data_IF_669709573393
#
_entry.id   IF_669709573393
#
_cell.length_a   1.000
_cell.length_b   1.000
_cell.length_c   1.000
_cell.angle_alpha   90.00
_cell.angle_beta   90.00
_cell.angle_gamma   90.00
#
_symmetry.space_group_name_H-M   'P 1'
#
loop_
_entity.id
_entity.type
_entity.pdbx_description
1 polymer ?
#
# COMPACT_ATOMS: atom_id res chain seq x y z
N UNK A 1 15.31 -21.13 -2.51
CA UNK A 1 15.05 -20.92 -1.10
C UNK A 1 13.51 -20.90 -1.37
N UNK A 2 12.74 -21.43 -0.52
CA UNK A 2 11.52 -21.58 0.23
C UNK A 2 11.07 -19.93 0.83
N UNK A 3 10.19 -18.94 0.84
CA UNK A 3 10.72 -18.26 1.66
C UNK A 3 9.80 -18.18 3.12
N UNK A 4 10.06 -18.54 4.05
CA UNK A 4 9.17 -18.85 4.98
C UNK A 4 7.73 -17.83 4.99
N UNK A 5 6.84 -18.65 5.29
CA UNK A 5 5.52 -17.90 4.83
C UNK A 5 5.07 -16.72 6.42
N UNK A 6 5.32 -15.66 6.25
CA UNK A 6 4.45 -14.19 7.57
C UNK A 6 4.20 -15.22 8.31
N UNK A 7 3.32 -16.49 8.12
CA UNK A 7 2.63 -16.63 9.25
C UNK A 7 2.86 -17.25 10.04
N UNK A 8 4.30 -18.29 9.93
CA UNK A 8 5.28 -19.14 10.75
C UNK A 8 6.16 -17.92 11.97
N UNK A 9 6.31 -17.20 11.77
CA UNK A 9 6.66 -15.71 12.59
C UNK A 9 5.95 -15.48 13.97
N UNK A 10 4.33 -15.99 13.64
CA UNK A 10 3.41 -15.25 14.28
C UNK A 10 3.91 -14.45 15.05
N UNK A 11 3.26 -13.27 14.00
CA UNK A 11 3.00 -11.95 14.59
C UNK A 11 2.22 -11.28 15.27
N UNK A 12 2.52 -10.77 16.28
CA UNK A 12 0.78 -10.05 17.07
C UNK A 12 0.29 -8.70 15.47
N UNK A 13 1.07 -8.31 15.33
CA UNK A 13 0.82 -7.33 14.30
C UNK A 13 1.85 -7.29 13.02
N UNK A 14 1.06 -7.26 12.02
CA UNK A 14 1.88 -7.27 10.56
C UNK A 14 1.46 -6.12 9.96
N UNK A 15 2.30 -5.19 9.33
CA UNK A 15 2.31 -4.54 8.18
C UNK A 15 1.87 -4.96 6.59
N UNK A 16 1.06 -4.58 5.49
CA UNK A 16 1.24 -5.37 4.48
C UNK A 16 0.94 -4.64 3.41
N UNK A 17 2.09 -3.87 2.59
CA UNK A 17 2.26 -3.17 1.63
C UNK A 17 2.01 -3.67 0.48
N UNK A 18 0.94 -3.30 -0.48
CA UNK A 18 0.37 -4.61 -1.86
C UNK A 18 -0.39 -3.15 -3.06
N UNK A 19 0.22 -3.09 -4.31
CA UNK A 19 -0.19 -2.59 -5.62
C UNK A 19 1.20 -2.34 -6.38
N UNK A 20 1.61 -2.26 -5.66
CA UNK A 20 3.39 -1.54 -6.54
C UNK A 20 3.01 -2.27 -7.75
N UNK A 21 3.65 -3.74 -7.70
CA UNK A 21 4.29 -4.53 -8.06
C UNK A 21 3.05 -4.87 -9.23
N UNK A 22 1.77 -5.34 -8.69
CA UNK A 22 0.49 -5.21 -9.69
C UNK A 22 0.31 -4.69 -10.87
N UNK A 23 0.64 -3.31 -10.37
CA UNK A 23 0.17 -2.33 -11.34
C UNK A 23 0.88 -2.49 -12.47
N UNK A 24 2.22 -2.71 -12.46
CA UNK A 24 3.12 -3.13 -13.35
C UNK A 24 3.09 -4.16 -14.30
N UNK A 25 2.42 -5.46 -13.78
CA UNK A 25 2.32 -6.95 -14.03
C UNK A 25 2.00 -6.79 -15.42
N UNK A 26 2.14 -7.20 -16.30
CA UNK A 26 1.29 -7.02 -17.85
C UNK A 26 0.58 -7.83 -18.33
N UNK A 27 -0.74 -7.43 -18.36
CA UNK A 27 -1.79 -8.30 -18.80
C UNK A 27 -2.92 -8.37 -17.09
N UNK A 28 -2.39 -7.91 -16.03
CA UNK A 28 -2.86 -8.49 -14.75
C UNK A 28 -4.17 -7.57 -15.17
N UNK A 29 -5.47 -8.18 -14.81
CA UNK A 29 -6.45 -7.78 -15.14
C UNK A 29 -7.14 -7.22 -13.25
N UNK A 30 -7.93 -6.37 -13.37
CA UNK A 30 -8.52 -5.38 -12.51
C UNK A 30 -9.45 -6.94 -11.52
N UNK A 31 -10.24 -7.47 -12.03
CA UNK A 31 -10.78 -8.55 -11.87
C UNK A 31 -10.17 -9.73 -10.97
N UNK A 32 -8.48 -10.33 -11.82
CA UNK A 32 -8.20 -11.28 -11.01
C UNK A 32 -7.48 -10.48 -10.19
N UNK A 33 -7.19 -8.96 -9.69
CA UNK A 33 -6.60 -8.49 -8.80
C UNK A 33 -7.52 -8.25 -8.18
N UNK A 34 -8.76 -8.53 -8.13
CA UNK A 34 -9.77 -8.39 -6.90
C UNK A 34 -10.16 -9.85 -6.41
N UNK A 35 -9.80 -10.90 -7.31
CA UNK A 35 -9.36 -12.45 -6.65
C UNK A 35 -8.65 -12.59 -5.94
N UNK A 36 -7.12 -12.30 -6.42
CA UNK A 36 -5.70 -12.31 -5.66
C UNK A 36 -5.98 -11.49 -4.15
N UNK A 37 -6.35 -10.21 -3.89
CA UNK A 37 -6.57 -9.70 -2.83
C UNK A 37 -7.68 -10.34 -1.74
N UNK A 38 -8.99 -10.99 -2.40
CA UNK A 38 -9.72 -11.36 -1.58
C UNK A 38 -9.57 -12.43 -0.50
N UNK A 39 -8.85 -13.52 -1.89
CA UNK A 39 -7.79 -14.56 -1.27
C UNK A 39 -7.60 -14.62 -0.21
N UNK A 40 -5.96 -13.28 -0.49
CA UNK A 40 -4.85 -13.00 0.15
C UNK A 40 -5.51 -12.57 1.55
N UNK A 41 -6.48 -11.38 1.62
CA UNK A 41 -7.57 -11.46 2.85
C UNK A 41 -8.16 -12.51 3.97
N UNK A 42 -8.69 -13.26 2.82
CA UNK A 42 -9.39 -14.46 3.22
C UNK A 42 -8.65 -15.15 4.69
N UNK A 43 -7.60 -15.62 4.14
CA UNK A 43 -6.39 -16.35 4.42
C UNK A 43 -6.05 -15.88 6.08
N UNK A 44 -5.88 -14.26 5.46
CA UNK A 44 -5.19 -13.31 7.08
C UNK A 44 -6.12 -13.76 7.89
N UNK A 45 -7.44 -13.35 7.46
CA UNK A 45 -8.70 -13.39 8.22
C UNK A 45 -8.86 -14.83 9.21
N UNK A 46 -8.72 -15.83 8.61
CA UNK A 46 -8.35 -17.45 8.82
C UNK A 46 -7.49 -17.63 9.78
N UNK A 47 -6.69 -17.43 9.83
CA UNK A 47 -5.30 -17.55 10.99
C UNK A 47 -5.53 -16.45 11.43
N UNK A 48 -6.55 -15.60 11.77
CA UNK A 48 -6.51 -14.46 13.26
C UNK A 48 -5.57 -13.50 13.53
N UNK A 49 -4.42 -13.33 12.31
CA UNK A 49 -3.63 -12.22 12.18
C UNK A 49 -4.21 -11.04 12.37
N UNK A 50 -3.49 -9.77 13.16
CA UNK A 50 -4.08 -8.88 13.13
C UNK A 50 -2.86 -7.93 12.31
N UNK A 51 -3.98 -7.59 11.49
CA UNK A 51 -3.45 -7.20 9.65
C UNK A 51 -3.32 -5.28 9.66
N UNK A 52 -2.60 -5.16 9.88
CA UNK A 52 -2.49 -2.78 9.10
C UNK A 52 -2.38 -3.01 7.44
N UNK A 53 -3.11 -2.86 6.75
CA UNK A 53 -3.42 -2.73 5.44
C UNK A 53 -2.31 -1.40 5.07
N UNK A 54 -1.25 -1.23 4.42
CA UNK A 54 -0.65 0.22 3.29
C UNK A 54 -0.82 0.08 1.81
N UNK A 55 -1.60 1.04 1.47
CA UNK A 55 -1.36 1.29 0.16
C UNK A 55 -0.01 1.41 -0.14
N UNK A 56 0.06 1.60 -1.91
CA UNK A 56 1.44 1.37 -2.40
C UNK A 56 1.99 2.98 -2.11
N UNK A 57 3.31 2.91 -2.28
CA UNK A 57 4.26 4.68 -2.12
C UNK A 57 3.68 5.51 -3.36
N UNK A 58 3.84 4.99 -4.23
CA UNK A 58 3.73 5.93 -6.02
C UNK A 58 4.55 5.20 -7.12
N UNK A 59 4.58 6.57 -8.07
CA UNK A 59 5.60 6.29 -8.90
C UNK A 59 5.96 7.93 -9.61
N UNK A 60 7.41 7.64 -9.61
CA UNK A 60 8.18 8.86 -9.86
C UNK A 60 8.08 10.12 -10.74
N UNK A 61 7.39 9.09 -11.67
CA UNK A 61 7.66 10.50 -12.82
C UNK A 61 6.00 10.29 -13.47
N UNK A 62 5.15 10.41 -12.84
CA UNK A 62 3.57 10.69 -13.02
C UNK A 62 3.29 12.40 -13.35
N UNK A 63 3.13 12.80 -14.38
CA UNK A 63 2.88 13.86 -14.74
C UNK A 63 1.68 14.76 -14.45
N UNK A 64 0.56 13.88 -14.01
CA UNK A 64 -0.88 14.24 -13.43
C UNK A 64 -1.83 13.22 -13.51
N UNK A 65 -2.91 13.42 -12.76
CA UNK A 65 -3.87 12.30 -12.12
C UNK A 65 -4.88 11.71 -13.93
N UNK A 66 -3.69 11.95 -15.44
CA UNK A 66 -4.68 11.45 -16.06
C UNK A 66 -3.81 10.52 -16.78
N UNK A 67 -1.97 9.86 -16.01
CA UNK A 67 -0.83 9.82 -16.95
C UNK A 67 -1.95 8.23 -16.28
N UNK A 68 -1.96 7.40 -17.07
CA UNK A 68 -2.53 6.05 -17.89
C UNK A 68 -1.54 4.98 -16.22
N UNK A 69 -0.30 5.44 -15.77
CA UNK A 69 -0.24 4.62 -14.92
C UNK A 69 -0.55 4.85 -13.67
N UNK A 70 -0.88 6.14 -13.19
CA UNK A 70 -1.63 6.83 -12.09
C UNK A 70 -2.89 6.46 -11.92
N UNK A 71 -3.66 6.13 -12.86
CA UNK A 71 -5.23 5.35 -13.18
C UNK A 71 -5.39 4.46 -12.60
N UNK A 72 -4.53 3.49 -13.05
CA UNK A 72 -4.41 1.83 -13.03
C UNK A 72 -3.79 1.84 -11.36
N UNK A 73 -2.58 2.36 -11.00
CA UNK A 73 -2.33 2.73 -9.83
C UNK A 73 -3.24 2.74 -8.94
N UNK A 74 -4.26 3.92 -8.91
CA UNK A 74 -5.44 4.06 -7.77
C UNK A 74 -6.37 2.90 -8.40
N UNK A 75 -6.67 2.26 -9.48
CA UNK A 75 -7.61 1.02 -9.55
C UNK A 75 -7.26 0.08 -8.50
N UNK A 76 -6.12 -0.06 -8.49
CA UNK A 76 -5.16 -1.43 -7.90
C UNK A 76 -5.60 -1.17 -6.06
N UNK A 77 -4.84 0.08 -6.16
CA UNK A 77 -5.44 0.74 -4.31
C UNK A 77 -6.51 0.56 -3.96
N UNK A 78 -7.77 1.26 -4.93
CA UNK A 78 -8.84 1.18 -4.36
C UNK A 78 -9.42 0.01 -4.44
N UNK A 79 -9.03 -1.28 -4.91
CA UNK A 79 -8.93 -2.75 -4.74
C UNK A 79 -8.81 -2.89 -3.37
N UNK A 80 -7.48 -2.90 -3.05
CA UNK A 80 -6.98 -2.73 -1.96
C UNK A 80 -7.49 -2.12 -0.89
N UNK A 81 -8.30 -1.01 -0.78
CA UNK A 81 -9.09 -0.76 0.21
C UNK A 81 -10.43 -0.66 0.33
N UNK A 82 -10.97 -1.47 -0.21
CA UNK A 82 -12.30 -2.02 -0.35
C UNK A 82 -12.28 -2.92 0.31
N UNK A 83 -12.05 -4.42 -0.73
CA UNK A 83 -11.51 -5.05 0.44
C UNK A 83 -10.93 -5.30 1.77
N UNK A 84 -10.11 -4.27 2.04
CA UNK A 84 -9.66 -4.12 3.56
C UNK A 84 -10.80 -3.74 4.73
N UNK A 85 -11.87 -2.84 3.86
CA UNK A 85 -12.89 -2.59 4.71
C UNK A 85 -14.23 -3.91 5.15
N UNK A 86 -13.64 -4.70 3.31
CA UNK A 86 -14.86 -5.65 3.31
C UNK A 86 -14.36 -6.98 4.94
N UNK A 87 -13.05 -6.82 4.83
CA UNK A 87 -12.77 -8.05 6.27
C UNK A 87 -11.93 -7.37 7.30
N UNK A 88 -12.77 -5.56 7.17
CA UNK A 88 -12.26 -4.75 8.62
C UNK A 88 -11.15 -5.09 9.24
N UNK A 89 -9.87 -4.63 8.17
CA UNK A 89 -8.60 -4.52 8.66
C UNK A 89 -8.68 -2.85 8.52
N UNK A 90 -7.93 -2.51 9.80
CA UNK A 90 -7.44 -1.07 9.45
C UNK A 90 -6.55 -0.90 8.19
N UNK A 91 -6.75 0.33 7.62
CA UNK A 91 -6.24 0.94 6.61
C UNK A 91 -4.93 2.18 6.72
N UNK A 92 -3.89 2.34 6.51
CA UNK A 92 -2.92 3.67 6.08
C UNK A 92 -3.08 3.77 4.67
N UNK A 93 -3.39 4.77 4.04
CA UNK A 93 -3.54 4.90 2.79
C UNK A 93 -2.15 6.21 2.58
N UNK A 94 -1.18 5.52 1.93
CA UNK A 94 0.32 5.76 1.33
C UNK A 94 0.08 6.55 0.09
N UNK A 95 -0.67 5.90 -0.49
CA UNK A 95 -1.13 6.74 -1.93
C UNK A 95 -1.71 7.64 -1.96
N UNK A 96 -2.75 7.60 -0.56
CA UNK A 96 -3.30 9.34 -0.78
C UNK A 96 -2.77 10.44 -0.21
N UNK A 97 -1.58 9.74 0.50
CA UNK A 97 -0.63 10.60 1.47
C UNK A 97 0.14 11.08 0.28
N UNK A 98 0.78 10.16 -0.68
CA UNK A 98 1.98 10.76 -1.31
C UNK A 98 1.04 11.45 -2.65
N UNK A 99 0.27 11.06 -3.34
CA UNK A 99 -0.87 11.95 -4.29
C UNK A 99 -0.86 13.14 -3.72
N UNK A 100 -0.97 13.67 -2.26
CA UNK A 100 -0.96 15.38 -1.85
C UNK A 100 0.12 15.24 -1.67
N UNK A 101 1.30 15.15 -1.74
CA UNK A 101 2.61 15.55 -1.63
C UNK A 101 3.10 16.10 -3.58
N UNK A 102 2.71 15.00 -4.41
CA UNK A 102 2.59 14.89 -5.95
C UNK A 102 1.97 16.38 -6.27
N UNK A 103 0.68 16.19 -6.41
CA UNK A 103 -0.20 17.89 -6.19
C UNK A 103 0.48 18.96 -5.98
N UNK A 104 1.19 19.34 -4.24
CA UNK A 104 1.38 20.27 -3.76
C UNK A 104 2.73 20.62 -4.34
N UNK A 105 3.58 19.51 -4.06
CA UNK A 105 4.82 20.02 -4.04
C UNK A 105 5.90 18.93 -4.91
N UNK A 106 5.82 18.44 -6.65
CA UNK A 106 6.06 17.50 -7.25
C UNK A 106 7.18 17.44 -6.65
N UNK A 107 8.38 18.40 -7.35
CA UNK A 107 9.71 18.20 -6.97
C UNK A 107 10.38 17.60 -5.46
N UNK A 108 9.47 18.28 -4.56
CA UNK A 108 9.59 16.99 -3.31
C UNK A 108 9.25 15.94 -3.45
N UNK A 109 8.28 15.51 -4.10
CA UNK A 109 7.24 14.14 -3.92
C UNK A 109 9.12 13.66 -5.20
N UNK A 110 8.91 13.99 -6.09
CA UNK A 110 10.13 13.60 -7.28
C UNK A 110 11.27 13.07 -6.33
N UNK A 111 12.10 13.76 -5.28
CA UNK A 111 13.06 13.36 -4.44
C UNK A 111 12.85 12.49 -3.63
N UNK A 112 11.96 12.15 -3.48
CA UNK A 112 11.71 10.82 -2.42
C UNK A 112 12.37 9.65 -3.40
N UNK A 113 12.40 9.37 -4.57
CA UNK A 113 12.51 8.16 -5.46
C UNK A 113 14.20 8.05 -5.86
N UNK A 114 14.76 6.59 -6.06
CA UNK A 114 15.76 6.75 -6.48
C UNK A 114 15.68 5.97 -7.69
N UNK A 115 14.47 5.74 -8.51
CA UNK A 115 14.56 5.30 -9.53
C UNK A 115 12.40 5.63 -9.89
N UNK A 116 12.21 4.77 -10.87
CA UNK A 116 11.13 4.96 -11.66
C UNK A 116 10.01 4.68 -10.28
N UNK A 117 9.94 3.88 -8.93
CA UNK A 117 9.18 3.17 -8.01
C UNK A 117 9.63 3.00 -6.67
N UNK A 118 11.06 3.10 -6.73
CA UNK A 118 11.94 2.19 -5.63
C UNK A 118 12.05 3.68 -4.67
N UNK A 119 11.56 4.27 -3.77
CA UNK A 119 12.11 5.00 -2.20
C UNK A 119 13.48 4.83 -2.26
N UNK A 120 14.22 6.20 -2.05
CA UNK A 120 15.31 6.66 -1.56
C UNK A 120 14.76 6.34 0.26
N UNK A 121 15.96 7.11 0.88
CA UNK A 121 16.47 7.24 1.93
C UNK A 121 15.40 7.84 2.84
N UNK A 122 15.52 8.86 2.04
CA UNK A 122 14.79 10.11 2.11
C UNK A 122 12.86 9.64 2.10
N UNK A 123 12.67 9.31 1.04
CA UNK A 123 11.51 8.62 0.80
C UNK A 123 10.94 7.44 2.18
N UNK A 124 11.72 6.71 2.30
CA UNK A 124 11.64 5.61 3.27
C UNK A 124 11.04 6.43 4.32
N UNK A 125 12.23 7.20 4.88
CA UNK A 125 11.70 7.91 6.38
C UNK A 125 10.59 8.35 6.13
N UNK A 126 10.42 9.34 5.58
CA UNK A 126 9.28 9.97 5.08
C UNK A 126 7.86 9.22 5.18
N UNK A 127 7.90 8.12 4.76
CA UNK A 127 6.74 7.41 4.52
C UNK A 127 6.10 6.36 6.12
N UNK A 128 7.69 6.05 6.13
CA UNK A 128 7.63 5.72 7.72
C UNK A 128 7.24 6.57 8.96
N UNK A 129 7.85 7.79 8.85
CA UNK A 129 7.11 8.64 9.43
C UNK A 129 5.41 8.88 9.59
N UNK A 130 4.90 8.99 7.88
CA UNK A 130 3.54 8.72 8.55
C UNK A 130 2.60 7.30 8.74
N UNK A 131 3.44 6.24 8.42
CA UNK A 131 2.44 5.12 9.05
C UNK A 131 2.68 5.17 10.20
N UNK A 132 3.81 5.95 11.08
CA UNK A 132 4.00 5.48 12.67
C UNK A 132 2.73 6.32 13.27
N UNK A 133 2.43 7.31 12.18
CA UNK A 133 2.13 8.87 12.99
C UNK A 133 0.42 7.81 13.19
N UNK A 134 -0.04 7.38 11.66
CA UNK A 134 -1.32 6.51 11.36
C UNK A 134 -1.55 5.88 12.87
N UNK A 135 -0.52 5.18 12.25
CA UNK A 135 -0.75 3.60 13.68
C UNK A 135 -1.12 4.09 15.24
N UNK A 136 -0.24 5.02 15.65
CA UNK A 136 -0.37 5.87 17.06
C UNK A 136 -1.72 6.56 16.87
N UNK A 137 -2.27 6.78 15.96
CA UNK A 137 -3.58 7.01 16.21
C UNK A 137 -4.56 6.45 16.09
N UNK A 138 -4.95 4.96 15.56
CA UNK A 138 -5.27 3.70 15.79
C UNK A 138 -5.07 3.04 17.28
N UNK A 139 -3.90 3.10 17.87
CA UNK A 139 -4.34 2.59 19.04
C UNK A 139 -5.12 3.38 20.02
N UNK A 140 -4.58 4.59 20.00
CA UNK A 140 -5.20 6.00 20.55
C UNK A 140 -7.19 6.07 20.62
N UNK A 141 -7.72 5.34 19.55
CA UNK A 141 -9.23 5.28 19.26
C UNK A 141 -9.45 3.97 19.80
N UNK A 142 -8.54 2.98 20.15
CA UNK A 142 -9.44 1.55 20.41
C UNK A 142 -8.79 1.74 22.46
N UNK A 143 -8.50 2.73 22.85
CA UNK A 143 -8.65 3.14 24.33
C UNK A 143 -9.60 4.33 24.65
#
# INVERSE_FOLDING_TARGET
HIQEDILSFRPDITFIMLGIVDTFTTGLMLSTHRKNIDNFYSILKKDGVFVIILTSTGIRNIRDRNDPRAIRLQEFNDIVRDYARYYRYPVIDVARYMEKLMLSKPDEYRSLFSDSVMLNDKGKKYIAEYIYQRFSNILDKEN
#
